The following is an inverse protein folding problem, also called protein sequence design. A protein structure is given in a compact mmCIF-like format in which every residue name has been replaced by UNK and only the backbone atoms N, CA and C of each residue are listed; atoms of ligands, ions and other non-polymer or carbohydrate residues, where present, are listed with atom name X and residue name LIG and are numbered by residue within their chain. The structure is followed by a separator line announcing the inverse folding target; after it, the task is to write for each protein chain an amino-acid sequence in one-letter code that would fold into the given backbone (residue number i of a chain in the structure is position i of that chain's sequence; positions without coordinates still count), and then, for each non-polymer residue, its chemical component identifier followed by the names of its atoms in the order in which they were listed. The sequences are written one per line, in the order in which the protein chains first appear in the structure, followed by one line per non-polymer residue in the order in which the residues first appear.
data_IF_626489562483
#
_entry.id   IF_626489562483
#
_cell.length_a   1.000
_cell.length_b   1.000
_cell.length_c   1.000
_cell.angle_alpha   90.00
_cell.angle_beta   90.00
_cell.angle_gamma   90.00
#
_symmetry.space_group_name_H-M   'P 1'
#
loop_
_entity.id
_entity.type
_entity.pdbx_description
1 polymer ?
#
# COMPACT_ATOMS: atom_id res chain seq x y z
N UNK A 1 -6.02 22.36 4.76
CA UNK A 1 -5.20 21.10 5.06
C UNK A 1 -4.63 20.55 3.68
N UNK A 2 -3.17 20.05 4.13
CA UNK A 2 -2.95 19.33 3.21
C UNK A 2 -3.43 17.64 3.07
N UNK A 3 -3.53 17.12 2.04
CA UNK A 3 -4.29 15.62 1.48
C UNK A 3 -3.37 14.55 2.01
N UNK A 4 -3.64 13.94 3.24
CA UNK A 4 -2.69 13.07 3.53
C UNK A 4 -3.36 11.49 2.97
N UNK A 5 -2.27 10.17 2.71
CA UNK A 5 -2.30 9.40 1.95
C UNK A 5 -1.47 8.20 3.11
N UNK A 6 -2.37 7.11 3.06
CA UNK A 6 -1.85 5.93 3.92
C UNK A 6 -1.52 4.86 2.87
N UNK A 7 -0.26 4.52 2.63
CA UNK A 7 -0.18 2.89 2.26
C UNK A 7 -0.46 2.00 3.47
N UNK A 8 -0.91 1.14 2.80
CA UNK A 8 -1.46 -0.11 3.59
C UNK A 8 -1.24 -1.47 2.72
N UNK A 9 -1.03 -2.24 3.28
CA UNK A 9 -0.71 -3.91 2.57
C UNK A 9 -1.41 -4.89 3.37
N UNK A 10 -1.91 -5.58 2.72
CA UNK A 10 -3.27 -6.82 3.18
C UNK A 10 -2.57 -8.22 2.61
N UNK A 11 -1.73 -9.19 2.94
CA UNK A 11 -1.19 -10.44 3.06
C UNK A 11 -3.22 -11.38 2.66
N UNK A 12 -2.93 -11.86 1.43
CA UNK A 12 -3.70 -13.16 1.15
C UNK A 12 -3.81 -13.97 -0.06
N UNK A 13 -4.54 -15.28 0.11
CA UNK A 13 -4.13 -16.16 -0.44
C UNK A 13 -5.10 -16.03 -1.80
N UNK A 14 -6.01 -14.76 -1.94
CA UNK A 14 -6.44 -14.73 -3.21
C UNK A 14 -5.78 -13.42 -4.26
N UNK A 15 -5.35 -14.04 -5.11
CA UNK A 15 -4.88 -13.17 -6.08
C UNK A 15 -6.24 -12.15 -6.93
N UNK A 16 -5.86 -10.87 -6.44
CA UNK A 16 -7.16 -9.85 -6.25
C UNK A 16 -6.69 -8.88 -7.98
N UNK A 17 -4.75 -8.78 -8.36
CA UNK A 17 -4.93 -8.82 -9.77
C UNK A 17 -4.89 -9.40 -11.03
N UNK A 18 -5.89 -10.80 -10.23
CA UNK A 18 -5.90 -11.48 -11.47
C UNK A 18 -7.19 -10.96 -12.46
N UNK A 19 -7.82 -10.43 -11.67
CA UNK A 19 -9.46 -10.10 -11.94
C UNK A 19 -9.54 -9.07 -13.17
N UNK A 20 -8.45 -7.85 -13.06
CA UNK A 20 -7.81 -7.13 -13.98
C UNK A 20 -7.02 -7.99 -15.33
N UNK A 21 -6.78 -9.03 -15.29
CA UNK A 21 -5.50 -9.76 -16.03
C UNK A 21 -4.79 -9.57 -15.91
N UNK A 22 -3.76 -9.13 -14.96
CA UNK A 22 -2.72 -9.34 -14.58
C UNK A 22 -2.39 -9.96 -13.67
N UNK A 23 -0.98 -10.36 -13.52
CA UNK A 23 -0.43 -11.35 -12.77
C UNK A 23 -0.14 -10.88 -10.96
N UNK A 24 -0.86 -11.59 -10.07
CA UNK A 24 -0.47 -10.85 -8.62
C UNK A 24 0.91 -11.19 -8.25
N UNK A 25 1.28 -10.16 -7.64
CA UNK A 25 2.78 -10.20 -6.60
C UNK A 25 2.60 -10.42 -5.10
N UNK A 26 3.56 -11.68 -4.94
CA UNK A 26 3.30 -11.92 -3.19
C UNK A 26 4.37 -11.55 -2.72
N UNK A 27 4.07 -11.62 -1.30
CA UNK A 27 5.22 -11.09 -0.23
C UNK A 27 6.79 -11.46 -1.04
N UNK A 28 6.89 -12.51 -0.99
CA UNK A 28 7.86 -12.38 -1.68
C UNK A 28 8.50 -11.97 -2.82
N UNK A 29 8.19 -11.85 -3.96
CA UNK A 29 8.47 -10.67 -4.81
C UNK A 29 8.83 -9.54 -4.42
N UNK A 30 7.92 -8.70 -3.45
CA UNK A 30 8.01 -7.51 -3.33
C UNK A 30 9.64 -7.63 -2.71
N UNK A 31 9.73 -8.41 -1.34
CA UNK A 31 11.05 -8.65 -0.83
C UNK A 31 12.28 -8.72 -2.00
N UNK A 32 11.84 -9.61 -2.84
CA UNK A 32 13.00 -9.68 -3.63
C UNK A 32 13.29 -8.66 -5.13
N UNK A 33 12.19 -7.88 -5.35
CA UNK A 33 12.63 -6.86 -5.93
C UNK A 33 12.97 -5.49 -5.27
N UNK A 34 12.68 -5.24 -3.46
CA UNK A 34 13.17 -4.24 -3.36
C UNK A 34 14.75 -4.37 -2.50
N UNK A 35 14.85 -6.26 -2.68
CA UNK A 35 16.64 -6.33 -2.29
C UNK A 35 17.01 -6.55 -0.54
N UNK A 36 15.00 -6.58 0.10
CA UNK A 36 15.22 -6.46 1.80
C UNK A 36 13.53 -6.04 2.00
N UNK A 37 13.61 -5.63 3.35
CA UNK A 37 11.86 -5.80 3.37
C UNK A 37 11.89 -4.39 3.74
N UNK A 38 12.91 -3.37 3.03
CA UNK A 38 12.53 -1.72 2.30
C UNK A 38 12.46 -1.49 1.24
N UNK A 39 11.90 -0.87 0.58
CA UNK A 39 11.66 -0.66 -0.78
C UNK A 39 10.85 0.92 -1.08
N UNK A 40 11.04 1.04 -2.59
CA UNK A 40 10.31 2.40 -2.91
C UNK A 40 9.25 1.73 -3.64
N UNK A 41 7.76 2.52 -3.61
CA UNK A 41 6.66 2.53 -3.96
C UNK A 41 6.00 3.24 -4.71
N UNK A 42 6.22 3.56 -5.99
CA UNK A 42 5.18 4.55 -6.84
C UNK A 42 3.80 4.80 -6.37
N UNK A 43 2.98 6.34 -6.02
CA UNK A 43 2.01 6.37 -6.06
C UNK A 43 1.04 6.58 -7.08
N UNK A 44 0.01 6.02 -7.22
CA UNK A 44 -1.03 6.96 -7.79
C UNK A 44 -1.23 8.50 -8.60
N UNK A 45 -0.38 9.40 -7.52
CA UNK A 45 -0.40 10.77 -7.44
C UNK A 45 0.74 11.27 -7.75
N UNK A 46 1.62 10.50 -8.08
CA UNK A 46 3.31 10.60 -8.84
C UNK A 46 3.69 10.57 -8.09
N UNK A 47 4.10 10.38 -6.69
CA UNK A 47 5.51 10.49 -5.86
C UNK A 47 5.73 8.94 -5.48
N UNK A 48 6.88 9.00 -4.78
CA UNK A 48 7.32 7.78 -4.76
C UNK A 48 7.91 7.77 -3.09
N UNK A 49 7.41 6.63 -2.65
CA UNK A 49 7.52 6.20 -1.39
C UNK A 49 7.88 5.31 -0.76
N UNK A 50 9.63 5.18 -0.13
CA UNK A 50 10.16 4.40 1.16
C UNK A 50 9.15 4.11 2.05
N UNK A 51 8.97 2.22 1.93
CA UNK A 51 8.26 1.59 2.97
C UNK A 51 9.09 0.72 3.32
N UNK A 52 8.66 0.03 4.79
CA UNK A 52 8.96 -1.26 5.12
C UNK A 52 8.34 -2.15 4.74
N UNK A 53 8.17 -3.10 4.64
CA UNK A 53 7.29 -5.04 4.86
C UNK A 53 7.57 -5.33 5.71
N UNK A 54 8.30 -4.97 6.65
CA UNK A 54 8.63 -5.85 8.60
C UNK A 54 7.77 -5.80 9.29
N UNK A 55 6.61 -5.22 8.91
CA UNK A 55 5.68 -5.90 9.71
C UNK A 55 4.43 -6.82 9.55
N UNK A 56 5.03 -7.39 8.13
CA UNK A 56 4.46 -8.74 7.44
C UNK A 56 5.33 -9.49 7.89
N UNK A 57 6.72 -9.49 8.95
CA UNK A 57 7.78 -10.47 9.28
C UNK A 57 6.76 -11.55 9.88
N UNK A 58 6.86 -13.19 9.69
CA UNK A 58 6.38 -14.25 9.81
C UNK A 58 5.11 -14.51 9.22
N UNK A 59 4.66 -13.41 8.03
CA UNK A 59 3.50 -13.73 7.58
C UNK A 59 3.79 -14.82 6.71
N UNK A 60 3.20 -15.92 5.33
CA UNK A 60 3.89 -16.35 5.06
C UNK A 60 3.94 -15.97 3.43
N UNK A 61 5.64 -16.07 2.78
CA UNK A 61 5.74 -15.32 1.70
C UNK A 61 5.31 -15.75 0.51
N UNK A 62 4.38 -16.63 0.51
CA UNK A 62 3.53 -17.06 -1.19
C UNK A 62 2.24 -16.43 -0.68
N UNK A 63 1.74 -15.72 0.18
CA UNK A 63 0.24 -15.06 -0.11
C UNK A 63 0.32 -13.92 -0.82
N UNK A 64 -0.18 -13.28 -1.61
CA UNK A 64 -0.52 -12.56 -2.43
C UNK A 64 -0.27 -11.08 -1.71
N UNK A 65 0.30 -10.15 -1.88
CA UNK A 65 0.20 -8.51 -1.10
C UNK A 65 -0.55 -7.67 -2.05
N UNK A 66 -1.41 -7.55 -1.43
CA UNK A 66 -2.40 -6.01 -2.06
C UNK A 66 -2.01 -5.10 -1.74
N UNK A 67 -1.57 -4.38 -2.11
CA UNK A 67 -1.19 -2.82 -1.42
C UNK A 67 -2.45 -1.69 -1.55
N UNK A 68 -2.73 -0.79 -0.86
CA UNK A 68 -3.71 -0.08 -1.04
C UNK A 68 -3.12 1.71 -0.43
N UNK A 69 -3.48 2.49 -1.45
CA UNK A 69 -3.57 3.61 -1.51
C UNK A 69 -4.90 4.46 -1.03
N UNK A 70 -4.65 5.10 0.18
CA UNK A 70 -5.61 5.04 1.25
C UNK A 70 -5.73 6.91 1.65
N UNK A 71 -6.73 7.64 0.90
CA UNK A 71 -6.77 8.75 1.68
C UNK A 71 -8.47 9.03 2.32
N UNK A 72 -8.44 10.08 2.99
CA UNK A 72 -9.60 10.33 3.94
C UNK A 72 -10.75 10.44 2.86
N UNK A 73 -12.23 10.19 3.38
CA UNK A 73 -13.25 10.42 2.57
C UNK A 73 -13.47 12.00 2.49
N UNK A 74 -13.15 12.81 3.42
CA UNK A 74 -13.72 13.67 3.60
C UNK A 74 -12.14 14.83 3.99
N UNK A 75 -11.84 15.80 3.43
CA UNK A 75 -10.73 16.24 3.88
C UNK A 75 -10.83 16.81 5.32
N UNK A 76 -9.60 16.64 5.76
CA UNK A 76 -9.39 16.64 6.97
C UNK A 76 -10.10 15.23 8.16
N UNK A 77 -10.44 14.84 6.99
CA UNK A 77 -10.73 13.50 8.31
C UNK A 77 -9.47 12.68 8.58
N UNK A 78 -9.50 11.48 9.86
CA UNK A 78 -8.90 10.48 9.59
C UNK A 78 -9.14 9.68 8.54
N UNK A 79 -8.21 8.52 8.50
CA UNK A 79 -8.09 7.53 7.15
C UNK A 79 -9.18 6.48 7.48
N UNK A 80 -10.30 6.12 6.64
CA UNK A 80 -11.05 4.97 7.01
C UNK A 80 -10.23 3.69 7.96
N UNK A 81 -11.18 2.91 8.41
CA UNK A 81 -10.95 1.52 9.17
C UNK A 81 -10.23 0.37 8.17
N UNK A 82 -8.84 0.24 8.80
CA UNK A 82 -8.19 -0.97 7.79
C UNK A 82 -8.87 -2.39 8.72
N UNK A 83 -9.61 -3.16 7.90
CA UNK A 83 -10.26 -4.48 8.32
C UNK A 83 -8.97 -5.60 8.01
N UNK A 84 -9.42 -6.69 8.80
CA UNK A 84 -8.57 -7.84 8.50
C UNK A 84 -6.94 -7.64 9.14
N UNK A 85 -6.18 -8.42 8.45
CA UNK A 85 -4.96 -8.39 8.65
C UNK A 85 -4.28 -7.22 7.93
N UNK A 86 -4.77 -6.05 7.54
CA UNK A 86 -3.91 -5.22 6.91
C UNK A 86 -3.08 -4.32 7.89
N UNK A 87 -1.78 -4.00 7.23
CA UNK A 87 -0.88 -2.97 8.14
C UNK A 87 -0.71 -2.04 7.34
N UNK A 88 -0.32 -1.07 8.07
CA UNK A 88 0.21 0.39 7.78
C UNK A 88 1.53 0.54 7.36
N UNK A 89 1.80 0.93 6.39
CA UNK A 89 3.35 0.75 5.85
C UNK A 89 4.28 1.69 6.15
N UNK A 90 3.11 3.11 5.91
CA UNK A 90 3.60 4.40 5.63
C UNK A 90 2.30 5.46 5.72
N UNK A 91 1.95 6.52 6.06
CA UNK A 91 1.35 7.55 6.21
C UNK A 91 1.88 9.02 6.05
N UNK A 92 1.94 9.55 4.80
CA UNK A 92 2.32 11.28 4.35
C UNK A 92 1.27 12.11 3.75
N UNK A 93 1.62 13.50 3.66
CA UNK A 93 1.12 14.11 3.07
C UNK A 93 1.67 14.38 1.88
N UNK A 94 0.80 14.82 0.67
CA UNK A 94 0.85 14.64 -0.46
C UNK A 94 1.15 16.27 -0.65
N UNK A 95 2.21 16.20 -2.10
CA UNK A 95 2.24 17.76 -2.27
C UNK A 95 1.07 18.96 -2.92
N UNK A 96 1.38 20.24 -1.92
CA UNK A 96 0.23 21.11 -2.30
C UNK A 96 0.27 21.12 -4.34
N UNK A 97 -1.53 21.02 -4.29
CA UNK A 97 -1.97 21.09 -5.68
C UNK A 97 -2.19 19.72 -6.49
N UNK A 98 -1.72 18.91 -5.88
CA UNK A 98 -2.12 17.15 -6.08
C UNK A 98 -3.82 16.95 -5.65
N UNK A 99 -4.15 16.74 -7.19
CA UNK A 99 -6.09 16.39 -7.56
C UNK A 99 -6.65 14.84 -6.60
N UNK A 100 -6.91 14.76 -5.56
CA UNK A 100 -7.66 13.71 -5.25
C UNK A 100 -8.96 13.23 -5.80
N UNK A 101 -9.14 12.09 -7.32
CA UNK A 101 -10.25 11.76 -7.57
C UNK A 101 -10.94 11.47 -6.18
N UNK A 102 -12.41 12.41 -5.94
CA UNK A 102 -13.34 11.50 -4.95
C UNK A 102 -15.09 11.17 -5.51
#
# INVERSE_FOLDING_TARGET
MKERVRIAAEPSAIDYAARFGYKGRTLASYIEEFGGWEGEVGDPYGSRQVVSLEPLRGVDPNLFLKMMFIVPKVQGDDFPILYGDAVVLKEYELPEGTVVPR
#
